data_IF_323996107053
#
_entry.id   IF_323996107053
#
_cell.length_a   1.000
_cell.length_b   1.000
_cell.length_c   1.000
_cell.angle_alpha   90.00
_cell.angle_beta   90.00
_cell.angle_gamma   90.00
#
_symmetry.space_group_name_H-M   'P 1'
#
loop_
_entity.id
_entity.type
_entity.pdbx_description
1 polymer ?
#
# COMPACT_ATOMS: atom_id res chain seq x y z
N UNK A 1 5.48 -9.55 -5.25
CA UNK A 1 5.28 -10.96 -4.66
C UNK A 1 6.64 -11.99 -4.58
N UNK A 2 7.15 -11.75 -5.46
CA UNK A 2 8.31 -12.85 -5.73
C UNK A 2 9.43 -11.95 -4.52
N UNK A 3 10.38 -10.68 -4.17
CA UNK A 3 10.45 -10.56 -3.31
C UNK A 3 10.06 -11.27 -1.20
N UNK A 4 8.77 -10.91 -1.08
CA UNK A 4 8.39 -11.30 -0.09
C UNK A 4 7.93 -12.51 -0.15
N UNK A 5 7.40 -13.18 -1.22
CA UNK A 5 7.36 -14.87 -0.98
C UNK A 5 8.63 -15.32 -0.98
N UNK A 6 9.80 -15.16 -1.35
CA UNK A 6 10.68 -15.69 -1.34
C UNK A 6 11.41 -15.44 -0.17
N UNK A 7 11.35 -14.30 0.89
CA UNK A 7 11.63 -14.18 2.11
C UNK A 7 11.65 -14.81 3.41
N UNK A 8 9.60 -15.00 2.57
CA UNK A 8 8.55 -15.70 3.97
C UNK A 8 9.18 -17.36 3.36
N UNK A 9 9.34 -17.86 2.44
CA UNK A 9 9.80 -19.20 2.21
C UNK A 9 11.26 -19.66 2.74
N UNK A 10 12.10 -18.75 2.21
CA UNK A 10 13.54 -19.15 2.97
C UNK A 10 13.33 -19.19 4.27
N UNK A 11 12.76 -18.06 5.01
CA UNK A 11 12.35 -18.09 6.74
C UNK A 11 12.31 -19.60 7.45
N UNK A 12 10.89 -20.19 6.69
CA UNK A 12 10.59 -20.95 6.86
C UNK A 12 10.99 -22.90 6.36
N UNK A 13 11.73 -22.46 5.34
CA UNK A 13 13.10 -23.67 4.82
C UNK A 13 14.03 -23.84 5.96
N UNK A 14 14.73 -22.66 5.91
CA UNK A 14 15.92 -22.22 6.74
C UNK A 14 15.74 -22.47 8.60
N UNK A 15 14.69 -22.20 8.86
CA UNK A 15 14.27 -22.68 9.80
C UNK A 15 13.86 -23.98 10.28
N UNK A 16 13.71 -24.87 9.70
CA UNK A 16 13.00 -26.60 9.63
C UNK A 16 14.57 -26.99 9.62
N UNK A 17 15.30 -26.60 8.29
CA UNK A 17 17.08 -27.55 8.00
C UNK A 17 17.88 -25.99 7.56
N UNK A 18 18.83 -25.85 8.26
CA UNK A 18 19.62 -25.04 7.65
C UNK A 18 20.69 -24.99 7.04
N UNK A 19 20.73 -26.20 6.69
CA UNK A 19 21.65 -26.15 5.54
C UNK A 19 20.82 -26.64 4.14
N UNK A 20 19.82 -26.55 4.12
CA UNK A 20 19.16 -26.27 2.91
C UNK A 20 19.48 -25.60 1.43
N UNK A 21 19.73 -26.33 0.74
CA UNK A 21 20.37 -25.86 -0.68
C UNK A 21 18.82 -24.88 -0.84
N UNK A 22 17.66 -25.08 -0.93
CA UNK A 22 16.69 -24.32 -1.79
C UNK A 22 15.97 -23.20 -0.43
N UNK A 23 16.44 -23.46 0.57
CA UNK A 23 16.12 -22.04 1.79
C UNK A 23 17.27 -21.44 1.63
N UNK A 24 18.56 -21.71 1.00
CA UNK A 24 19.79 -20.50 0.69
C UNK A 24 19.81 -20.05 -0.72
N UNK A 25 19.09 -20.76 -1.70
CA UNK A 25 18.95 -19.75 -2.99
C UNK A 25 17.48 -19.31 -3.20
N UNK A 26 16.49 -19.95 -2.40
CA UNK A 26 15.32 -18.45 -1.97
C UNK A 26 15.83 -16.99 -1.19
N UNK A 27 16.41 -17.13 -0.30
CA UNK A 27 17.09 -16.31 0.49
C UNK A 27 18.14 -15.20 -0.94
N UNK A 28 19.15 -15.94 -1.34
CA UNK A 28 19.87 -15.66 -2.53
C UNK A 28 18.89 -14.57 -3.38
N UNK A 29 17.38 -15.45 -3.77
CA UNK A 29 16.26 -14.41 -4.61
C UNK A 29 15.92 -13.64 -4.21
N UNK A 30 15.47 -13.50 -2.92
CA UNK A 30 14.96 -12.45 -1.89
C UNK A 30 16.04 -11.08 -2.44
N UNK A 31 17.14 -11.17 -1.93
CA UNK A 31 18.19 -10.05 -1.42
C UNK A 31 18.15 -9.82 -2.86
N UNK A 32 18.54 -10.44 -4.55
CA UNK A 32 18.64 -9.88 -5.64
C UNK A 32 17.54 -8.85 -6.08
N UNK A 33 16.21 -9.71 -5.31
CA UNK A 33 14.98 -9.23 -6.21
C UNK A 33 14.94 -7.38 -5.43
N UNK A 34 15.40 -7.49 -4.03
CA UNK A 34 15.48 -6.18 -3.53
C UNK A 34 16.05 -5.59 -3.93
N UNK A 35 17.67 -5.32 -4.31
CA UNK A 35 18.19 -4.45 -5.16
C UNK A 35 17.45 -4.70 -6.75
N UNK A 36 16.98 -5.52 -7.71
CA UNK A 36 16.27 -5.21 -8.60
C UNK A 36 14.73 -4.11 -8.37
N UNK A 37 14.13 -4.06 -7.21
CA UNK A 37 13.49 -2.96 -6.81
C UNK A 37 14.07 -1.98 -6.90
N UNK A 38 14.63 -1.71 -6.52
CA UNK A 38 15.27 -0.09 -5.71
C UNK A 38 15.70 0.29 -7.08
N UNK A 39 16.54 -0.41 -8.31
CA UNK A 39 16.95 0.14 -9.82
C UNK A 39 15.54 0.69 -10.27
N UNK A 40 14.55 -0.46 -10.10
CA UNK A 40 13.10 0.20 -10.86
C UNK A 40 12.45 1.53 -10.04
N UNK A 41 12.91 1.74 -8.80
CA UNK A 41 12.30 2.96 -8.63
C UNK A 41 13.12 3.99 -8.68
N UNK A 42 14.41 4.07 -9.49
CA UNK A 42 15.13 5.36 -9.58
C UNK A 42 14.04 6.43 -10.43
N UNK A 43 14.23 7.45 -9.55
CA UNK A 43 13.13 8.42 -10.27
C UNK A 43 11.98 8.26 -9.60
N UNK A 44 11.33 7.42 -8.77
CA UNK A 44 10.03 7.77 -7.72
C UNK A 44 9.96 8.96 -7.01
N UNK A 45 11.25 9.13 -6.66
CA UNK A 45 11.53 10.83 -6.20
C UNK A 45 10.77 11.85 -6.84
N UNK A 46 11.00 12.14 -8.23
CA UNK A 46 10.30 12.96 -9.16
C UNK A 46 8.98 13.15 -9.02
N UNK A 47 8.27 11.91 -9.28
CA UNK A 47 6.75 11.78 -9.05
C UNK A 47 6.52 12.49 -7.66
N UNK A 48 7.19 12.14 -6.46
CA UNK A 48 6.53 12.33 -5.30
C UNK A 48 6.84 14.03 -5.09
N UNK A 49 7.88 14.42 -5.90
CA UNK A 49 7.92 16.22 -5.60
C UNK A 49 6.64 16.73 -6.37
N UNK A 50 6.49 15.99 -7.77
CA UNK A 50 5.09 16.96 -8.49
C UNK A 50 4.01 16.07 -7.60
N UNK A 51 3.73 15.44 -6.53
CA UNK A 51 2.31 15.46 -5.91
C UNK A 51 2.79 16.39 -4.52
N UNK A 52 3.68 16.63 -3.93
CA UNK A 52 3.62 17.37 -3.31
C UNK A 52 3.37 18.92 -3.53
N UNK A 53 3.86 19.51 -4.67
CA UNK A 53 4.02 20.92 -5.33
C UNK A 53 2.18 20.67 -5.60
N UNK A 54 1.99 19.88 -6.24
CA UNK A 54 0.06 19.58 -6.21
C UNK A 54 -0.49 19.75 -4.96
N UNK A 55 -0.28 19.28 -4.38
CA UNK A 55 -1.09 19.23 -2.53
C UNK A 55 -0.88 20.47 -2.15
N UNK A 56 0.11 21.22 -2.97
CA UNK A 56 0.63 22.47 -1.95
C UNK A 56 -0.63 23.56 -2.46
N UNK A 57 -0.55 23.76 -3.86
CA UNK A 57 -1.87 24.22 -4.69
C UNK A 57 -3.41 23.90 -4.32
N UNK A 58 -3.54 22.73 -3.59
CA UNK A 58 -4.85 22.44 -3.82
C UNK A 58 -5.57 22.80 -2.41
N UNK A 59 -6.48 23.39 -2.72
CA UNK A 59 -7.43 24.29 -1.52
C UNK A 59 -8.77 23.40 -1.28
N UNK A 60 -9.01 22.31 -1.81
CA UNK A 60 -10.60 21.65 -1.39
C UNK A 60 -9.98 20.64 -0.67
N UNK A 61 -8.84 20.27 0.16
CA UNK A 61 -8.94 19.42 1.43
C UNK A 61 -9.09 19.89 2.60
N UNK A 62 -10.11 19.54 3.62
CA UNK A 62 -9.62 19.63 4.89
C UNK A 62 -8.13 19.75 5.61
N UNK A 63 -7.86 20.69 6.06
CA UNK A 63 -6.66 21.04 6.75
C UNK A 63 -5.58 19.69 7.45
N UNK A 64 -6.42 19.01 8.04
CA UNK A 64 -6.40 17.45 9.00
C UNK A 64 -5.43 16.72 7.69
N UNK A 65 -6.62 16.28 6.25
CA UNK A 65 -6.28 15.76 5.27
C UNK A 65 -4.67 16.17 4.65
N UNK A 66 -4.69 17.61 4.21
CA UNK A 66 -4.03 18.42 4.40
C UNK A 66 -2.46 17.95 4.35
N UNK A 67 -2.37 18.18 5.71
CA UNK A 67 -1.40 17.60 6.80
C UNK A 67 -1.05 16.46 6.63
N UNK A 68 -2.51 15.32 6.74
CA UNK A 68 -1.24 13.69 6.81
C UNK A 68 -0.70 13.46 5.10
N UNK A 69 -1.41 13.71 4.06
CA UNK A 69 -1.18 13.37 2.61
C UNK A 69 0.50 14.22 3.10
N UNK A 70 0.49 15.17 2.99
CA UNK A 70 2.05 16.34 3.01
C UNK A 70 2.89 15.46 3.74
N UNK A 71 3.08 15.27 5.21
CA UNK A 71 3.73 14.04 5.94
C UNK A 71 3.78 13.40 4.77
N UNK A 72 2.99 12.09 4.74
CA UNK A 72 3.08 10.56 3.73
C UNK A 72 4.10 11.14 2.34
N UNK A 73 3.23 12.05 1.72
CA UNK A 73 4.54 12.24 0.37
C UNK A 73 5.86 13.26 0.57
N UNK A 74 5.86 13.81 1.66
CA UNK A 74 7.67 14.09 2.12
C UNK A 74 8.14 12.94 2.95
N UNK A 75 7.38 12.26 3.32
CA UNK A 75 8.54 10.98 3.97
C UNK A 75 8.88 10.12 3.08
N UNK A 76 7.87 9.89 2.12
CA UNK A 76 7.89 8.75 0.84
C UNK A 76 8.67 9.50 0.04
N UNK A 77 8.85 10.59 -0.51
CA UNK A 77 9.99 11.54 -1.15
C UNK A 77 11.70 11.25 -0.28
N UNK A 78 11.43 11.44 1.13
CA UNK A 78 13.17 11.39 1.38
C UNK A 78 13.46 9.76 1.71
N UNK A 79 12.57 8.85 1.49
CA UNK A 79 12.72 7.54 1.55
C UNK A 79 12.67 7.50 -0.04
N UNK A 80 12.72 7.49 -0.65
CA UNK A 80 12.84 7.13 -2.46
C UNK A 80 14.58 8.59 -2.56
N UNK A 81 14.70 9.29 -2.00
CA UNK A 81 16.01 9.48 -2.05
C UNK A 81 17.26 8.96 -1.58
N UNK A 82 16.45 8.47 -0.37
CA UNK A 82 17.84 7.72 -0.14
C UNK A 82 18.08 6.07 -0.34
N UNK A 83 16.98 5.45 -0.99
CA UNK A 83 16.97 4.35 -1.60
C UNK A 83 17.61 4.61 -2.65
N UNK A 84 17.36 5.75 -3.07
CA UNK A 84 18.32 6.11 -4.58
C UNK A 84 20.09 6.52 -4.14
N UNK A 85 20.25 6.94 -3.13
CA UNK A 85 21.66 7.08 -2.96
C UNK A 85 21.96 5.51 -2.40
N UNK A 86 21.61 4.87 -1.70
CA UNK A 86 21.72 3.23 -1.26
C UNK A 86 21.82 2.90 -2.74
N UNK A 87 20.95 2.76 -3.35
CA UNK A 87 21.86 2.19 -4.92
C UNK A 87 22.73 2.28 -5.32
N UNK A 88 22.98 3.84 -5.23
CA UNK A 88 24.14 4.57 -6.15
C UNK A 88 25.24 4.05 -5.65
N UNK A 89 25.20 3.98 -3.69
CA UNK A 89 26.48 3.42 -3.27
C UNK A 89 26.51 2.23 -3.77
N UNK A 90 25.91 0.81 -3.50
CA UNK A 90 26.05 -0.52 -4.10
C UNK A 90 26.66 -0.68 -5.71
N UNK A 91 26.11 0.64 -6.43
CA UNK A 91 27.01 0.43 -7.72
C UNK A 91 28.08 1.32 -7.70
N UNK A 92 28.56 1.81 -6.76
CA UNK A 92 30.00 2.13 -6.68
C UNK A 92 30.14 3.38 -7.73
N UNK A 93 28.49 3.88 -7.59
CA UNK A 93 28.73 5.42 -7.95
C UNK A 93 29.03 6.56 -7.23
N UNK A 94 28.69 6.31 -6.25
CA UNK A 94 29.10 7.21 -4.80
C UNK A 94 29.37 6.53 -3.54
N UNK A 95 30.62 7.24 -2.70
CA UNK A 95 30.95 6.40 -1.23
C UNK A 95 30.06 7.25 0.01
N UNK A 96 29.28 7.12 0.03
CA UNK A 96 28.06 7.04 1.02
C UNK A 96 28.43 5.99 1.74
N UNK A 97 28.11 5.51 3.07
CA UNK A 97 27.37 5.02 3.70
C UNK A 97 25.79 4.25 3.89
N UNK A 98 25.83 2.98 2.80
CA UNK A 98 24.47 2.68 2.63
C UNK A 98 23.89 1.78 4.05
N UNK A 99 24.05 1.90 5.03
CA UNK A 99 23.32 1.24 6.06
C UNK A 99 22.86 2.51 6.83
N UNK A 100 23.50 3.63 7.20
CA UNK A 100 23.21 4.88 7.25
C UNK A 100 22.04 5.52 6.63
N UNK A 101 22.48 5.78 5.60
CA UNK A 101 21.34 6.09 4.25
C UNK A 101 20.18 5.00 4.63
N UNK A 102 20.11 3.90 4.46
CA UNK A 102 19.08 2.86 4.44
C UNK A 102 18.33 3.08 6.16
N UNK A 103 18.99 3.49 6.89
CA UNK A 103 18.39 3.38 8.31
C UNK A 103 17.54 4.62 8.50
N UNK A 104 17.85 5.52 7.87
CA UNK A 104 17.44 7.18 7.81
C UNK A 104 16.39 6.92 6.96
N UNK A 105 16.73 6.29 5.90
CA UNK A 105 15.33 6.24 4.63
C UNK A 105 14.41 5.16 5.48
N UNK A 106 14.52 4.33 6.41
CA UNK A 106 13.26 3.52 7.06
C UNK A 106 12.72 4.12 7.97
N UNK A 107 13.25 5.55 8.35
CA UNK A 107 12.55 5.68 9.49
C UNK A 107 11.81 7.16 8.79
N UNK A 108 11.97 7.63 7.89
CA UNK A 108 10.78 8.23 6.95
C UNK A 108 9.86 7.36 6.12
N UNK A 109 9.88 6.36 5.39
CA UNK A 109 9.06 5.39 5.25
C UNK A 109 8.37 5.16 6.18
N UNK A 110 8.56 4.84 7.68
CA UNK A 110 7.62 4.43 8.88
C UNK A 110 6.71 5.48 8.96
N UNK A 111 7.22 6.90 8.98
CA UNK A 111 6.39 7.87 9.41
C UNK A 111 5.55 8.13 7.73
N UNK A 112 5.79 7.82 6.99
CA UNK A 112 4.83 8.20 5.76
C UNK A 112 3.64 7.10 6.05
N UNK A 113 4.36 5.66 6.00
CA UNK A 113 3.21 4.77 6.16
C UNK A 113 2.11 5.22 7.75
N UNK A 114 2.77 5.84 8.91
CA UNK A 114 2.15 6.55 9.91
C UNK A 114 0.90 6.90 9.41
N UNK A 115 0.89 7.84 8.44
CA UNK A 115 -0.01 9.32 8.20
C UNK A 115 -0.84 9.17 6.97
N UNK A 116 -0.53 7.46 5.98
CA UNK A 116 -1.07 6.98 4.96
C UNK A 116 -2.09 6.29 5.68
N UNK A 117 -1.37 5.76 7.12
CA UNK A 117 -2.65 4.66 7.99
C UNK A 117 -4.29 5.39 8.46
N UNK A 118 -3.50 6.70 9.00
CA UNK A 118 -4.91 7.55 9.58
C UNK A 118 -5.17 8.18 8.40
N UNK A 119 -4.69 8.55 6.89
CA UNK A 119 -5.34 9.13 6.16
C UNK A 119 -6.18 7.44 5.14
N UNK A 120 -6.08 6.73 5.11
CA UNK A 120 -6.72 5.48 4.91
C UNK A 120 -8.01 5.33 5.91
N UNK A 121 -7.42 4.84 6.68
CA UNK A 121 -9.03 5.16 8.07
C UNK A 121 -10.27 6.27 8.24
N UNK A 122 -9.31 7.65 8.33
CA UNK A 122 -10.04 8.35 7.87
C UNK A 122 -10.97 8.84 6.31
N UNK A 123 -10.45 8.41 5.67
CA UNK A 123 -11.06 7.96 4.36
C UNK A 123 -12.03 7.13 4.03
N UNK A 124 -12.04 5.53 5.08
CA UNK A 124 -12.83 4.99 5.46
C UNK A 124 -13.95 5.01 6.32
N UNK A 125 -13.63 5.66 7.32
CA UNK A 125 -14.65 6.40 8.26
C UNK A 125 -15.88 7.24 7.55
N UNK A 126 -15.12 7.97 6.50
CA UNK A 126 -16.10 9.22 6.00
C UNK A 126 -17.07 8.66 5.24
N UNK A 127 -16.49 7.56 4.17
CA UNK A 127 -17.73 6.74 3.53
C UNK A 127 -19.10 6.06 4.41
N UNK A 128 -18.33 5.29 5.49
CA UNK A 128 -19.77 4.97 6.40
C UNK A 128 -20.60 5.44 6.84
N UNK A 129 -19.72 6.84 7.17
CA UNK A 129 -20.99 7.65 7.71
C UNK A 129 -21.19 8.07 6.71
N UNK A 130 -21.30 8.40 5.20
CA UNK A 130 -22.09 9.38 4.34
C UNK A 130 -22.89 7.83 4.14
N UNK A 131 -22.31 6.48 4.14
CA UNK A 131 -23.40 5.32 3.83
C UNK A 131 -24.78 5.66 4.77
N UNK A 132 -24.70 5.44 5.63
CA UNK A 132 -25.16 5.76 7.08
C UNK A 132 -26.50 7.03 6.69
N UNK A 133 -25.98 8.18 6.22
CA UNK A 133 -26.78 9.52 6.03
C UNK A 133 -27.60 9.03 4.89
N UNK A 134 -27.09 8.70 4.00
CA UNK A 134 -27.77 8.33 2.43
C UNK A 134 -28.53 7.22 2.99
N UNK A 135 -28.47 6.02 4.16
CA UNK A 135 -29.69 5.17 4.24
C UNK A 135 -30.09 5.78 5.07
N UNK A 136 -30.06 6.61 6.39
CA UNK A 136 -31.54 7.22 7.00
C UNK A 136 -32.22 8.53 6.10
N UNK A 137 -31.89 8.80 5.17
CA UNK A 137 -32.55 9.84 4.39
C UNK A 137 -33.34 9.13 3.43
N UNK A 138 -32.72 7.52 2.97
CA UNK A 138 -33.76 6.84 2.29
C UNK A 138 -34.61 6.23 2.82
N UNK A 139 -34.55 5.97 3.95
CA UNK A 139 -35.69 5.60 5.29
C UNK A 139 -37.04 6.61 5.08
N UNK A 140 -36.51 7.91 5.30
CA UNK A 140 -37.31 9.02 5.13
C UNK A 140 -37.86 9.48 3.73
N UNK A 141 -37.69 8.64 2.71
CA UNK A 141 -37.85 9.43 1.41
C UNK A 141 -38.76 9.11 0.71
N UNK A 142 -39.78 9.58 -0.19
CA UNK A 142 -41.32 8.59 -0.51
C UNK A 142 -41.21 9.25 -2.00
N UNK A 143 -40.20 10.24 -2.40
CA UNK A 143 -39.95 10.51 -3.51
C UNK A 143 -39.35 9.68 -4.31
N UNK A 144 -40.06 8.97 -5.41
CA UNK A 144 -39.46 7.89 -6.36
C UNK A 144 -38.17 8.01 -7.24
N UNK A 145 -37.87 9.17 -7.58
CA UNK A 145 -37.09 9.88 -8.38
C UNK A 145 -35.50 9.53 -7.50
N UNK A 146 -35.99 10.45 -5.79
CA UNK A 146 -34.89 10.76 -5.10
C UNK A 146 -34.52 8.98 -4.55
N UNK A 147 -35.38 7.97 -4.05
CA UNK A 147 -34.83 6.83 -3.73
C UNK A 147 -34.38 6.23 -4.66
N UNK A 148 -34.55 6.65 -5.84
CA UNK A 148 -33.59 5.82 -7.38
C UNK A 148 -31.98 6.28 -7.11
N UNK A 149 -32.13 7.74 -7.25
CA UNK A 149 -30.71 8.45 -7.15
C UNK A 149 -30.11 7.92 -6.03
N UNK A 150 -30.36 7.76 -4.33
CA UNK A 150 -30.02 7.96 -3.39
C UNK A 150 -29.31 6.16 -3.72
N UNK A 151 -30.04 5.06 -4.14
CA UNK A 151 -30.11 3.92 -4.29
C UNK A 151 -28.51 3.57 -5.29
N UNK A 152 -28.31 4.45 -6.27
CA UNK A 152 -27.38 4.33 -6.90
C UNK A 152 -26.13 4.70 -6.41
N UNK A 153 -26.46 5.94 -6.00
CA UNK A 153 -25.74 6.45 -4.83
C UNK A 153 -24.80 5.59 -4.13
N UNK A 154 -25.69 4.86 -3.05
CA UNK A 154 -25.35 3.90 -1.93
C UNK A 154 -24.95 2.66 -2.47
N UNK A 155 -25.43 2.19 -4.07
CA UNK A 155 -24.87 1.34 -4.63
C UNK A 155 -22.88 1.56 -5.22
N UNK A 156 -22.59 2.80 -5.09
CA UNK A 156 -21.59 3.18 -5.72
C UNK A 156 -20.78 3.63 -4.21
N UNK A 157 -21.29 3.82 -3.22
CA UNK A 157 -20.70 3.90 -2.17
C UNK A 157 -20.31 2.63 -1.41
N UNK A 158 -20.45 1.51 -1.60
CA UNK A 158 -20.76 0.27 -1.43
C UNK A 158 -19.59 -0.15 -2.64
N UNK A 159 -19.38 -0.40 -3.13
CA UNK A 159 -18.31 -0.65 -4.33
C UNK A 159 -17.07 0.29 -4.32
N UNK A 160 -17.45 1.51 -4.02
CA UNK A 160 -15.88 2.38 -3.53
C UNK A 160 -14.93 1.77 -2.16
N UNK A 161 -16.25 1.37 -0.85
CA UNK A 161 -15.59 0.88 0.27
C UNK A 161 -14.89 -0.25 0.08
N UNK A 162 -14.99 -1.28 -0.67
CA UNK A 162 -14.51 -2.34 -0.54
C UNK A 162 -12.51 -1.74 -1.16
N UNK A 163 -12.47 -1.04 -2.11
CA UNK A 163 -11.07 -0.39 -2.33
C UNK A 163 -10.39 0.63 -1.57
N UNK A 164 -11.43 1.05 -0.84
CA UNK A 164 -10.84 1.66 0.92
C UNK A 164 -10.21 0.38 2.06
N UNK A 165 -10.97 -0.44 2.28
CA UNK A 165 -11.05 -1.42 3.10
C UNK A 165 -9.68 -1.94 2.41
N UNK A 166 -9.76 -2.39 0.75
CA UNK A 166 -8.42 -2.86 0.74
C UNK A 166 -7.03 -1.94 0.89
N UNK A 167 -7.34 -0.43 0.69
CA UNK A 167 -6.30 0.14 0.72
C UNK A 167 -5.76 0.67 2.92
N UNK A 168 -6.58 0.34 3.67
CA UNK A 168 -6.56 0.10 4.95
C UNK A 168 -5.80 -0.97 5.30
N UNK A 169 -6.12 -2.31 5.01
CA UNK A 169 -5.31 -3.76 4.89
C UNK A 169 -3.62 -3.43 4.21
N UNK A 170 -3.74 -2.97 2.89
CA UNK A 170 -2.29 -2.87 2.73
C UNK A 170 -1.52 -1.74 3.52
N UNK A 171 -2.05 -0.98 3.66
CA UNK A 171 -0.90 -0.13 4.54
C UNK A 171 -0.80 -0.60 6.12
N UNK A 172 -1.87 -1.12 6.64
CA UNK A 172 -1.75 -2.22 7.87
C UNK A 172 -0.28 -3.10 7.85
N UNK A 173 -0.42 -3.43 6.41
CA UNK A 173 0.53 -4.95 6.11
C UNK A 173 1.94 -3.77 5.79
N UNK A 174 1.80 -2.82 5.06
CA UNK A 174 3.00 -1.77 5.09
C UNK A 174 3.55 -1.85 6.24
N UNK A 175 2.97 -0.86 7.45
CA UNK A 175 3.21 -0.59 8.36
C UNK A 175 3.59 -1.32 9.71
N UNK A 176 3.11 -2.78 9.48
CA UNK A 176 4.38 -4.24 10.23
C UNK A 176 5.26 -3.92 9.66
N UNK A 177 5.51 -4.15 8.39
CA UNK A 177 6.54 -4.01 7.78
C UNK A 177 8.04 -3.02 7.69
N UNK A 178 7.56 -1.67 7.29
CA UNK A 178 8.16 -0.67 8.04
C UNK A 178 8.59 -0.39 9.33
N UNK A 179 7.89 -0.94 10.42
CA UNK A 179 8.03 -0.83 11.72
C UNK A 179 9.49 -1.84 12.28
N UNK A 180 9.67 -2.90 11.37
CA UNK A 180 10.76 -3.72 11.43
C UNK A 180 12.13 -3.07 11.18
N UNK A 181 11.81 -2.15 10.15
CA UNK A 181 13.03 -1.46 9.40
C UNK A 181 14.65 -1.10 10.45
N UNK A 182 15.52 -0.92 10.07
CA UNK A 182 16.73 -1.07 10.62
C UNK A 182 16.40 0.25 11.72
N UNK A 183 16.15 1.79 11.32
CA UNK A 183 16.28 2.59 11.82
C UNK A 183 15.02 2.70 12.70
N UNK A 184 13.70 2.03 12.99
CA UNK A 184 12.60 1.57 13.75
C UNK A 184 13.24 0.76 15.04
N UNK A 185 12.86 -0.68 14.01
CA UNK A 185 13.17 -1.44 15.34
C UNK A 185 11.79 -1.77 16.30
N UNK A 186 10.63 -1.50 16.03
CA UNK A 186 9.97 -1.15 17.17
C UNK A 186 9.42 -2.26 17.54
N UNK A 187 9.48 -3.72 17.28
CA UNK A 187 9.26 -4.92 17.57
C UNK A 187 10.45 -5.29 18.61
N UNK A 188 11.30 -5.33 18.36
CA UNK A 188 12.64 -5.02 19.00
C UNK A 188 13.04 -4.54 20.34
N UNK A 189 12.47 -2.89 19.79
CA UNK A 189 12.69 -2.18 21.38
C UNK A 189 11.38 -2.51 22.29
N UNK A 190 10.45 -3.04 21.89
CA UNK A 190 9.35 -3.60 22.78
C UNK A 190 9.38 -4.96 23.13
N UNK A 191 9.84 -5.93 22.76
CA UNK A 191 9.89 -7.60 23.23
C UNK A 191 11.20 -7.77 23.44
N UNK A 192 12.47 -7.27 22.88
CA UNK A 192 13.91 -7.29 22.68
C UNK A 192 14.29 -8.05 21.76
N UNK A 193 13.30 -8.42 20.75
CA UNK A 193 13.16 -9.38 19.65
C UNK A 193 12.75 -9.05 18.35
N UNK A 194 13.99 -9.61 17.26
CA UNK A 194 13.11 -8.75 15.87
C UNK A 194 12.00 -9.48 15.34
N UNK A 195 11.25 -8.94 14.42
CA UNK A 195 9.98 -9.29 13.85
C UNK A 195 10.56 -10.67 12.75
N UNK A 196 10.47 -12.11 12.56
CA UNK A 196 11.30 -12.84 12.47
C UNK A 196 10.82 -12.85 10.96
N UNK A 197 11.58 -12.96 9.31
CA UNK A 197 11.74 -12.71 8.22
C UNK A 197 10.13 -13.58 7.68
N UNK A 198 9.47 -14.67 8.59
CA UNK A 198 8.31 -15.47 8.19
C UNK A 198 7.23 -14.48 8.24
N UNK A 199 6.79 -14.10 9.10
CA UNK A 199 5.97 -12.54 9.85
C UNK A 199 5.72 -11.63 8.25
N UNK A 200 7.29 -10.83 8.37
CA UNK A 200 7.78 -9.49 7.44
C UNK A 200 7.48 -10.51 6.00
N UNK A 201 7.59 -11.74 5.26
CA UNK A 201 7.43 -11.38 4.29
C UNK A 201 6.15 -12.06 3.90
N UNK A 202 5.33 -12.70 4.61
CA UNK A 202 4.12 -13.35 4.64
C UNK A 202 3.35 -11.88 4.68
N UNK A 203 3.52 -10.55 5.73
CA UNK A 203 2.64 -9.50 5.32
C UNK A 203 3.10 -8.87 4.25
N UNK A 204 4.46 -8.76 3.67
CA UNK A 204 4.48 -8.08 2.39
C UNK A 204 3.75 -8.57 1.33
N UNK A 205 3.85 -9.61 0.96
CA UNK A 205 3.12 -10.92 0.06
C UNK A 205 1.60 -10.38 -0.03
N UNK A 206 1.09 -9.88 0.97
CA UNK A 206 -0.49 -9.84 1.38
C UNK A 206 -0.66 -7.93 0.52
N UNK A 207 0.47 -7.46 0.80
CA UNK A 207 0.22 -6.03 0.45
C UNK A 207 0.89 -5.90 -0.90
N UNK A 208 1.77 -6.54 -0.88
CA UNK A 208 1.66 -6.78 -2.82
C UNK A 208 0.52 -7.16 -3.51
N UNK A 209 -0.20 -8.66 -2.88
CA UNK A 209 -1.16 -8.82 -3.40
C UNK A 209 -2.70 -7.80 -3.45
N UNK A 210 -2.73 -6.75 -2.96
CA UNK A 210 -3.95 -5.78 -2.97
C UNK A 210 -3.32 -5.15 -4.04
N UNK A 211 -1.84 -4.07 -4.10
CA UNK A 211 -1.76 -3.61 -5.43
C UNK A 211 -1.96 -4.12 -6.67
N UNK A 212 -1.19 -5.34 -6.97
CA UNK A 212 -1.66 -5.96 -8.06
C UNK A 212 -2.80 -6.40 -8.38
N UNK A 213 -4.02 -6.34 -7.70
CA UNK A 213 -5.55 -6.63 -7.74
C UNK A 213 -5.90 -5.36 -8.03
N UNK A 214 -5.34 -4.00 -7.19
CA UNK A 214 -6.04 -2.88 -7.48
C UNK A 214 -5.18 -2.33 -9.42
N UNK A 215 -3.98 -2.87 -9.57
CA UNK A 215 -3.75 -2.80 -10.83
C UNK A 215 -3.96 -3.67 -12.48
N UNK A 216 -5.22 -5.04 -11.43
CA UNK A 216 -5.57 -5.29 -12.82
C UNK A 216 -6.03 -4.38 -13.37
N UNK A 217 -6.48 -4.82 -14.60
CA UNK A 217 -7.63 -3.95 -15.62
C UNK A 217 -8.86 -5.10 -15.19
N UNK A 218 -9.76 -4.02 -15.13
CA UNK A 218 -11.43 -4.46 -14.81
C UNK A 218 -11.75 -4.55 -16.38
N UNK A 219 -11.96 -6.27 -16.87
CA UNK A 219 -12.61 -6.48 -17.62
C UNK A 219 -13.97 -5.76 -18.07
N UNK A 220 -14.02 -5.45 -19.58
CA UNK A 220 -15.88 -4.65 -19.47
C UNK A 220 -16.45 -6.02 -19.06
N UNK A 221 -17.46 -5.45 -18.53
CA UNK A 221 -18.82 -6.52 -18.64
C UNK A 221 -19.23 -6.62 -20.04
N UNK A 222 -19.43 -7.89 -20.83
CA UNK A 222 -19.81 -8.16 -21.89
C UNK A 222 -21.33 -7.48 -21.70
N UNK A 223 -21.93 -6.54 -22.01
CA UNK A 223 -23.68 -6.69 -22.13
C UNK A 223 -23.84 -8.38 -22.67
N UNK A 224 -24.21 -8.50 -21.73
CA UNK A 224 -25.58 -10.48 -22.46
C UNK A 224 -25.99 -9.80 -23.66
N UNK A 225 -25.77 -10.30 -25.32
CA UNK A 225 -26.74 -9.91 -25.97
C UNK A 225 -27.97 -9.99 -25.27
N UNK A 226 -29.47 -9.28 -25.55
CA UNK A 226 -30.58 -9.37 -25.22
C UNK A 226 -30.91 -10.59 -25.81
N UNK A 227 -31.25 -11.71 -25.45
CA UNK A 227 -31.44 -12.79 -26.24
C UNK A 227 -33.12 -12.21 -27.28
N UNK A 228 -32.79 -12.89 -28.28
CA UNK A 228 -33.88 -13.01 -29.54
C UNK A 228 -35.01 -13.31 -28.44
N UNK A 229 -35.83 -12.37 -28.62
CA UNK A 229 -37.33 -12.81 -28.37
C UNK A 229 -37.58 -13.24 -29.85
N UNK A 230 -37.90 -14.57 -29.30
CA UNK A 230 -38.88 -15.20 -31.08
C UNK A 230 -40.29 -14.98 -30.62
N UNK A 231 -40.54 -14.23 -31.52
CA UNK A 231 -41.64 -13.86 -32.46
C UNK A 231 -41.86 -14.94 -32.79
N UNK A 232 -43.15 -15.82 -32.31
CA UNK A 232 -44.04 -16.40 -33.05
C UNK A 232 -44.63 -15.96 -33.74
N UNK A 233 -44.96 -16.12 -35.30
CA UNK A 233 -46.40 -16.13 -35.94
C UNK A 233 -46.00 -17.04 -37.13
#
# INVERSE_FOLDING_TARGET
MMQYGSRAMAFYILSADPKSDVGKRLHMMYKVMQQSRKAFRLGKSATYAKKLQALAHNKALPEWQKSLQFIQNVGMFGFFVCDNMVFASHAKLLHFDAEETARRGGVMWFCANMAGFFSAVDSLNADVEKEKCVRDILASEDDAARVEALQIQLEALRSGRFKKLLAVLKVTCDLIVSSNTSGVRLAERITGSKLHDGIIGSVGCVSAAVVLYNAWPNAPKKALPAGDKSDSK
#
